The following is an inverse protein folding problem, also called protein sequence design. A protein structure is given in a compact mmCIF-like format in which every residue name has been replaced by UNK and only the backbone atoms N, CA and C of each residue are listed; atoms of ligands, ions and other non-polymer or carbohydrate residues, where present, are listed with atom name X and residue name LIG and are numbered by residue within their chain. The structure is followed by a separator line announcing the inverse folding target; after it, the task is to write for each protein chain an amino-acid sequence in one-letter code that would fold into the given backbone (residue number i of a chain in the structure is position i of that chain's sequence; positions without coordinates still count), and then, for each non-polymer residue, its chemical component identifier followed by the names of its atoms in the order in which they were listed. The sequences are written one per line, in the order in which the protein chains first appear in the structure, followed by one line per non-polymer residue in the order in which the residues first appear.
data_IF_859422890515
#
_entry.id   IF_859422890515
#
_cell.length_a   1.000
_cell.length_b   1.000
_cell.length_c   1.000
_cell.angle_alpha   90.00
_cell.angle_beta   90.00
_cell.angle_gamma   90.00
#
_symmetry.space_group_name_H-M   'P 1'
#
loop_
_entity.id
_entity.type
_entity.pdbx_description
1 polymer ?
#
# COMPACT_ATOMS: atom_id res chain seq x y z
N UNK A 1 -10.10 27.15 15.49
CA UNK A 1 -9.33 25.99 16.46
C UNK A 1 -8.25 25.18 15.79
N UNK A 2 -7.26 25.88 15.38
CA UNK A 2 -6.48 25.04 14.54
C UNK A 2 -5.03 25.31 15.21
N UNK A 3 -4.28 25.42 16.60
CA UNK A 3 -2.93 25.77 17.15
C UNK A 3 -2.86 25.14 18.65
N UNK A 4 -3.11 23.74 17.91
CA UNK A 4 -2.98 22.94 19.32
C UNK A 4 -2.14 21.31 19.12
N UNK A 5 -1.15 21.50 18.05
CA UNK A 5 -0.24 20.27 17.47
C UNK A 5 0.97 20.59 17.52
N UNK A 6 1.58 21.66 17.65
CA UNK A 6 3.24 21.77 17.41
C UNK A 6 3.87 21.73 18.42
N UNK A 7 3.32 22.11 19.80
CA UNK A 7 4.15 22.06 21.24
C UNK A 7 4.82 20.51 21.60
N UNK A 8 3.84 19.92 21.40
CA UNK A 8 4.12 18.19 21.46
C UNK A 8 5.28 17.41 20.57
N UNK A 9 5.52 17.64 19.73
CA UNK A 9 6.41 17.68 18.84
C UNK A 9 8.47 17.81 19.97
N UNK A 10 7.94 19.40 19.94
CA UNK A 10 9.50 20.01 20.51
C UNK A 10 10.10 18.94 22.14
N UNK A 11 8.66 18.53 22.21
CA UNK A 11 9.08 18.03 23.79
C UNK A 11 10.10 16.94 23.96
N UNK A 12 9.50 15.84 22.70
CA UNK A 12 9.89 14.22 22.28
C UNK A 12 11.35 14.98 22.13
N UNK A 13 12.07 15.52 21.94
CA UNK A 13 13.52 15.65 21.62
C UNK A 13 14.24 16.74 22.51
N UNK A 14 13.46 16.87 24.07
CA UNK A 14 14.93 16.92 25.15
C UNK A 14 14.45 16.10 26.13
N UNK A 15 13.93 14.87 25.69
CA UNK A 15 14.07 13.42 26.35
C UNK A 15 14.70 12.19 26.35
N UNK A 16 14.82 12.39 24.88
CA UNK A 16 15.74 11.43 24.10
C UNK A 16 17.38 11.70 24.04
N UNK A 17 18.26 11.84 24.75
CA UNK A 17 19.82 12.27 24.48
C UNK A 17 20.08 11.82 23.31
N UNK A 18 19.69 12.49 22.35
CA UNK A 18 20.56 12.58 20.64
C UNK A 18 20.69 13.78 20.61
N UNK A 19 21.95 13.61 20.38
CA UNK A 19 23.53 14.73 20.42
C UNK A 19 23.01 14.69 18.39
N UNK A 20 21.41 15.81 18.24
CA UNK A 20 21.58 16.38 17.25
C UNK A 20 22.92 16.85 16.32
N UNK A 21 23.12 16.36 15.12
CA UNK A 21 24.19 16.81 14.47
C UNK A 21 24.33 18.23 14.01
N UNK A 22 25.12 19.00 14.39
CA UNK A 22 25.16 20.12 13.98
C UNK A 22 23.92 21.34 13.06
N UNK A 23 24.10 20.43 11.77
CA UNK A 23 23.63 20.47 10.74
C UNK A 23 21.80 20.86 10.62
N UNK A 24 21.64 19.36 11.39
CA UNK A 24 20.02 19.61 11.88
C UNK A 24 19.09 20.88 12.88
N UNK A 25 20.46 21.42 12.95
CA UNK A 25 19.45 22.21 14.14
C UNK A 25 19.70 23.54 13.42
N UNK A 26 20.63 23.85 12.23
CA UNK A 26 20.64 25.24 11.17
C UNK A 26 19.09 24.76 10.46
N UNK A 27 18.40 23.85 9.99
CA UNK A 27 17.51 23.56 9.11
C UNK A 27 16.22 23.74 10.12
N UNK A 28 16.21 22.78 11.18
CA UNK A 28 14.92 23.51 12.15
C UNK A 28 14.85 25.13 12.51
N UNK A 29 16.04 25.52 13.06
CA UNK A 29 16.20 27.17 12.91
C UNK A 29 15.61 28.01 12.03
N UNK A 30 16.36 27.85 10.19
CA UNK A 30 15.76 28.20 9.29
C UNK A 30 14.46 27.81 9.05
N UNK A 31 13.81 26.84 9.44
CA UNK A 31 12.20 26.49 9.15
C UNK A 31 11.43 27.85 10.22
N UNK A 32 12.06 27.66 11.54
CA UNK A 32 11.16 28.60 12.52
C UNK A 32 10.63 29.60 11.85
N UNK A 33 12.18 30.53 11.19
CA UNK A 33 12.21 31.93 11.10
C UNK A 33 11.27 32.19 9.95
N UNK A 34 11.22 30.92 9.11
CA UNK A 34 10.09 31.50 7.74
C UNK A 34 8.65 31.42 8.26
N UNK A 35 8.35 30.83 9.47
CA UNK A 35 6.95 31.30 9.83
C UNK A 35 6.06 32.26 10.78
N UNK A 36 7.53 33.44 10.89
CA UNK A 36 7.16 34.52 11.41
C UNK A 36 7.06 36.37 10.74
N UNK A 37 6.46 36.06 10.05
CA UNK A 37 6.50 37.30 9.15
C UNK A 37 4.75 37.50 8.71
N UNK A 38 4.45 38.87 9.79
CA UNK A 38 2.97 39.03 9.29
C UNK A 38 3.13 40.51 8.33
N UNK A 39 2.42 39.70 7.05
CA UNK A 39 1.24 40.98 6.15
C UNK A 39 1.75 42.47 5.68
N UNK A 40 2.19 42.18 4.66
CA UNK A 40 1.38 43.96 3.89
C UNK A 40 1.19 43.56 3.01
N UNK A 41 -0.24 43.73 2.19
CA UNK A 41 -0.94 43.43 1.24
C UNK A 41 -0.11 44.42 0.30
N UNK A 42 -0.26 44.26 -1.34
CA UNK A 42 -0.88 44.78 -2.38
C UNK A 42 -1.27 43.65 -3.71
N UNK A 43 -2.40 44.63 -4.42
CA UNK A 43 -2.88 44.15 -5.56
C UNK A 43 -2.33 43.82 -6.61
N UNK A 44 -3.08 43.19 -7.74
CA UNK A 44 -3.06 42.90 -8.78
C UNK A 44 -2.55 42.22 -10.12
N UNK A 45 -2.63 41.46 -10.73
CA UNK A 45 -2.47 41.15 -11.98
C UNK A 45 -1.28 40.58 -12.46
N UNK A 46 -1.59 39.00 -12.74
CA UNK A 46 -1.02 38.87 -14.07
C UNK A 46 -0.91 37.53 -14.58
N UNK A 47 -2.26 36.93 -15.15
CA UNK A 47 -2.47 35.95 -16.04
C UNK A 47 -1.62 34.48 -16.24
N UNK A 48 -3.12 33.57 -15.67
CA UNK A 48 -3.19 32.19 -16.06
C UNK A 48 -3.72 31.61 -17.07
N UNK A 49 -2.91 30.88 -18.18
CA UNK A 49 -3.50 30.82 -19.55
C UNK A 49 -4.90 29.49 -19.24
N UNK A 50 -5.58 30.01 -19.94
CA UNK A 50 -6.85 29.31 -19.82
C UNK A 50 -6.41 28.12 -21.04
N UNK A 51 -6.71 26.69 -20.55
CA UNK A 51 -7.40 26.02 -21.69
C UNK A 51 -8.32 25.12 -21.45
N UNK A 52 -8.99 24.70 -22.01
CA UNK A 52 -10.78 24.63 -21.91
C UNK A 52 -10.80 23.28 -22.19
N UNK A 53 -12.03 23.33 -21.03
CA UNK A 53 -13.10 21.75 -20.77
C UNK A 53 -12.57 20.69 -21.47
N UNK A 54 -12.08 19.44 -21.42
CA UNK A 54 -13.49 18.45 -21.69
C UNK A 54 -13.72 17.27 -20.92
N UNK A 55 -15.16 17.13 -20.52
CA UNK A 55 -15.88 16.57 -19.26
C UNK A 55 -15.75 15.16 -19.93
N UNK A 56 -14.75 14.31 -18.92
CA UNK A 56 -15.72 12.77 -19.17
C UNK A 56 -15.94 12.28 -17.68
N UNK A 57 -17.22 12.21 -18.14
CA UNK A 57 -18.39 11.52 -16.90
C UNK A 57 -17.90 10.15 -16.42
N UNK A 58 -17.84 9.65 -15.27
CA UNK A 58 -17.81 8.70 -14.61
C UNK A 58 -19.50 8.49 -14.37
N UNK A 59 -19.56 7.23 -15.41
CA UNK A 59 -21.34 6.67 -15.39
C UNK A 59 -20.74 5.89 -13.59
N UNK A 60 -21.56 6.00 -12.96
CA UNK A 60 -21.99 4.93 -11.79
C UNK A 60 -22.68 3.78 -11.70
N UNK A 61 -22.71 2.90 -11.25
CA UNK A 61 -23.91 1.36 -10.94
C UNK A 61 -23.64 0.38 -12.43
N UNK A 62 -23.03 -0.65 -12.19
CA UNK A 62 -23.35 -1.84 -12.34
C UNK A 62 -22.88 -3.07 -11.98
N UNK A 63 -24.17 -3.72 -11.96
CA UNK A 63 -24.71 -4.98 -10.95
C UNK A 63 -23.36 -6.10 -11.57
N UNK A 64 -22.48 -7.11 -11.02
CA UNK A 64 -21.72 -8.00 -12.37
C UNK A 64 -22.69 -9.06 -12.10
N UNK A 65 -23.24 -9.76 -13.24
CA UNK A 65 -24.13 -10.72 -14.00
C UNK A 65 -23.33 -11.57 -14.44
N UNK A 66 -23.09 -12.89 -14.04
CA UNK A 66 -22.64 -13.71 -14.48
C UNK A 66 -23.31 -14.29 -15.65
N UNK A 67 -23.00 -14.62 -17.34
CA UNK A 67 -23.49 -14.84 -18.27
C UNK A 67 -23.55 -16.51 -17.81
N UNK A 68 -24.58 -17.65 -18.63
CA UNK A 68 -24.85 -19.03 -18.63
C UNK A 68 -24.13 -19.08 -19.67
N UNK A 69 -23.46 -20.21 -19.80
CA UNK A 69 -23.51 -21.41 -20.98
C UNK A 69 -24.44 -21.12 -22.05
N UNK A 70 -24.33 -20.58 -23.36
CA UNK A 70 -25.05 -21.81 -24.36
C UNK A 70 -23.93 -21.30 -25.78
N UNK A 71 -23.39 -22.57 -26.51
CA UNK A 71 -23.76 -22.75 -27.62
C UNK A 71 -23.40 -21.32 -28.79
N UNK A 72 -22.33 -21.57 -29.89
CA UNK A 72 -22.62 -21.92 -31.18
C UNK A 72 -21.70 -22.50 -31.91
N UNK A 73 -21.82 -23.37 -32.27
CA UNK A 73 -21.31 -24.43 -33.51
C UNK A 73 -20.21 -23.74 -34.88
N UNK A 74 -19.21 -24.71 -34.69
CA UNK A 74 -18.48 -24.46 -35.58
C UNK A 74 -18.29 -26.03 -35.98
N UNK A 75 -18.15 -26.17 -37.13
CA UNK A 75 -18.51 -27.04 -38.25
C UNK A 75 -17.15 -27.19 -38.87
N UNK A 76 -16.50 -28.54 -38.22
CA UNK A 76 -15.28 -29.52 -38.53
C UNK A 76 -15.33 -30.68 -38.52
N UNK A 77 -15.28 -30.93 -40.08
CA UNK A 77 -15.25 -32.65 -40.60
C UNK A 77 -14.13 -32.92 -40.35
N UNK A 78 -13.80 -34.35 -39.33
CA UNK A 78 -13.54 -35.46 -39.18
C UNK A 78 -11.79 -35.28 -39.06
N UNK A 79 -11.44 -36.48 -38.97
CA UNK A 79 -11.72 -38.10 -39.20
C UNK A 79 -11.44 -39.03 -37.61
N UNK A 80 -12.26 -39.94 -38.01
CA UNK A 80 -12.58 -41.00 -37.09
C UNK A 80 -11.14 -41.67 -36.73
N UNK A 81 -11.00 -42.24 -35.37
CA UNK A 81 -10.42 -43.14 -34.85
C UNK A 81 -10.61 -44.11 -33.51
N UNK A 82 -11.48 -44.60 -33.53
CA UNK A 82 -11.40 -46.21 -32.49
C UNK A 82 -10.44 -45.78 -30.84
N UNK A 83 -11.86 -46.29 -30.07
CA UNK A 83 -11.53 -47.36 -29.15
C UNK A 83 -10.23 -46.74 -28.21
N UNK A 84 -10.38 -46.22 -27.00
CA UNK A 84 -9.96 -46.97 -25.80
C UNK A 84 -10.98 -46.42 -24.70
N UNK A 85 -11.54 -47.58 -23.85
CA UNK A 85 -11.95 -47.64 -22.39
C UNK A 85 -10.95 -47.53 -21.85
N UNK A 86 -11.42 -46.47 -20.71
CA UNK A 86 -10.95 -46.53 -19.24
C UNK A 86 -11.46 -45.43 -18.46
N UNK A 87 -12.72 -45.90 -17.65
CA UNK A 87 -13.05 -45.36 -16.28
C UNK A 87 -11.95 -44.67 -15.46
N UNK A 88 -11.61 -43.75 -15.50
CA UNK A 88 -10.53 -42.77 -14.51
C UNK A 88 -11.49 -42.14 -13.70
N UNK A 89 -11.87 -42.22 -12.80
CA UNK A 89 -12.49 -41.46 -11.55
C UNK A 89 -10.99 -40.53 -11.18
N UNK A 90 -10.34 -39.39 -11.85
CA UNK A 90 -9.06 -38.87 -11.27
C UNK A 90 -10.14 -37.81 -10.50
N UNK A 91 -10.43 -37.67 -9.59
CA UNK A 91 -10.16 -37.55 -8.41
C UNK A 91 -8.96 -35.92 -7.86
N UNK A 92 -9.18 -34.81 -8.97
CA UNK A 92 -7.75 -34.19 -8.59
C UNK A 92 -7.59 -33.60 -7.08
N UNK A 93 -6.36 -34.79 -6.51
CA UNK A 93 -6.20 -33.93 -5.36
C UNK A 93 -5.11 -33.74 -5.91
N UNK A 94 -5.92 -32.24 -5.96
CA UNK A 94 -4.76 -31.07 -5.40
C UNK A 94 -4.62 -30.71 -4.16
N UNK A 95 -3.62 -31.73 -3.81
CA UNK A 95 -2.27 -31.27 -2.85
C UNK A 95 -2.51 -29.64 -3.02
N UNK A 96 -2.98 -28.54 -2.27
CA UNK A 96 -2.72 -27.80 -2.06
C UNK A 96 -1.66 -27.49 -0.98
N UNK A 97 -0.43 -28.10 -1.34
CA UNK A 97 0.86 -27.89 -0.57
C UNK A 97 0.68 -25.91 -0.38
N UNK A 98 0.57 -25.70 0.77
CA UNK A 98 0.65 -24.30 1.35
C UNK A 98 1.91 -24.10 1.15
N UNK A 99 2.00 -22.83 0.63
CA UNK A 99 3.58 -21.98 0.18
C UNK A 99 3.95 -21.90 1.47
N UNK A 100 3.31 -21.12 2.40
CA UNK A 100 3.67 -21.08 3.85
C UNK A 100 4.82 -22.36 4.38
N UNK A 101 5.88 -22.34 4.08
CA UNK A 101 6.53 -23.06 4.85
C UNK A 101 7.04 -22.75 6.51
N UNK A 102 7.89 -22.93 7.68
CA UNK A 102 8.11 -22.56 8.80
C UNK A 102 9.29 -22.06 8.30
N UNK A 103 9.91 -21.97 7.96
CA UNK A 103 11.36 -21.43 7.13
C UNK A 103 11.29 -19.82 6.82
N UNK A 104 9.96 -20.33 5.64
CA UNK A 104 9.41 -18.77 5.45
C UNK A 104 8.44 -17.86 6.34
N UNK A 105 7.97 -18.28 6.89
CA UNK A 105 7.05 -17.83 8.31
C UNK A 105 7.92 -16.62 9.29
N UNK A 106 9.17 -17.45 9.63
CA UNK A 106 10.50 -17.10 10.82
C UNK A 106 11.32 -16.05 9.64
N UNK A 107 11.17 -15.88 8.49
CA UNK A 107 11.94 -15.11 7.97
C UNK A 107 11.16 -13.89 7.50
N UNK A 108 9.63 -13.88 7.52
CA UNK A 108 8.38 -12.98 7.12
C UNK A 108 8.34 -11.81 8.60
N UNK A 109 8.38 -12.81 9.62
CA UNK A 109 8.52 -12.47 10.91
C UNK A 109 9.66 -11.88 11.74
N UNK A 110 10.74 -12.01 10.96
CA UNK A 110 12.29 -10.77 11.02
C UNK A 110 11.74 -9.81 10.40
N UNK A 111 11.55 -10.01 9.53
CA UNK A 111 11.29 -8.63 8.30
C UNK A 111 10.23 -7.98 9.15
N UNK A 112 9.22 -8.26 9.46
CA UNK A 112 7.86 -7.53 10.31
C UNK A 112 7.84 -6.92 11.25
N UNK A 113 9.35 -7.83 12.28
CA UNK A 113 9.74 -7.21 13.48
C UNK A 113 10.79 -6.01 13.45
N UNK A 114 11.33 -6.24 12.71
CA UNK A 114 13.11 -5.63 12.50
C UNK A 114 12.79 -3.94 11.96
N UNK A 115 11.45 -3.97 11.16
CA UNK A 115 10.66 -2.73 10.78
C UNK A 115 9.77 -1.90 11.68
N UNK A 116 9.31 -0.95 11.84
CA UNK A 116 8.27 -0.37 12.15
C UNK A 116 7.13 -0.45 11.53
N UNK A 117 7.76 0.06 10.15
CA UNK A 117 6.67 0.10 8.72
C UNK A 117 6.94 -0.55 7.70
N UNK A 118 6.37 -1.86 6.83
CA UNK A 118 6.53 -2.77 6.51
C UNK A 118 5.32 -2.58 5.32
N UNK A 119 5.83 -2.39 4.13
CA UNK A 119 5.01 -2.44 2.82
C UNK A 119 5.46 -3.24 1.98
N UNK A 120 4.23 -4.72 1.67
CA UNK A 120 4.54 -5.56 0.77
C UNK A 120 3.93 -5.15 -0.14
N UNK A 121 4.58 -5.14 -1.89
CA UNK A 121 3.78 -4.44 -2.68
C UNK A 121 4.24 -5.17 -4.09
N UNK A 122 3.56 -4.25 -5.13
CA UNK A 122 3.95 -4.67 -6.50
C UNK A 122 5.15 -3.80 -7.10
N UNK A 123 6.03 -3.88 -6.73
CA UNK A 123 6.62 -2.85 -7.72
C UNK A 123 7.83 -2.57 -6.46
N UNK A 124 8.28 -1.55 -6.43
CA UNK A 124 9.44 -0.74 -5.35
C UNK A 124 8.64 0.82 -4.63
N UNK A 125 8.72 1.38 -3.75
CA UNK A 125 8.47 2.79 -3.73
C UNK A 125 8.74 3.58 -4.78
N UNK A 126 9.62 3.45 -5.17
CA UNK A 126 10.18 4.59 -6.52
C UNK A 126 9.98 4.25 -7.91
N UNK A 127 9.72 2.82 -7.92
CA UNK A 127 9.37 2.18 -9.06
C UNK A 127 7.62 1.41 -9.02
N UNK A 128 6.53 2.00 -8.45
CA UNK A 128 5.24 1.00 -8.02
C UNK A 128 4.84 0.67 -9.60
N UNK A 129 4.30 -0.82 -9.42
CA UNK A 129 4.24 -1.43 -11.06
C UNK A 129 2.39 -1.61 -10.40
N UNK A 130 2.07 -1.11 -9.44
CA UNK A 130 0.29 -0.79 -9.78
C UNK A 130 -0.25 0.26 -8.97
N UNK A 131 -1.40 0.83 -9.20
CA UNK A 131 -2.16 1.79 -9.36
C UNK A 131 -2.46 1.63 -7.04
N UNK A 132 -2.87 0.60 -6.82
CA UNK A 132 -2.86 0.54 -5.55
C UNK A 132 -2.23 0.87 -4.73
N UNK A 133 -0.95 -0.03 -5.20
CA UNK A 133 0.73 0.27 -4.61
C UNK A 133 1.20 1.65 -4.54
N UNK A 134 1.14 1.78 -5.33
CA UNK A 134 1.34 3.73 -5.92
C UNK A 134 0.40 4.56 -4.56
N UNK A 135 -0.81 4.40 -4.64
CA UNK A 135 -1.94 4.92 -3.09
C UNK A 135 -1.08 4.87 -1.98
N UNK A 136 -0.59 3.62 -1.83
CA UNK A 136 -0.03 3.26 -0.38
C UNK A 136 0.93 4.16 -0.28
N UNK A 137 1.89 3.95 -0.90
CA UNK A 137 3.08 4.34 -0.79
C UNK A 137 2.80 6.31 -1.14
N UNK A 138 2.12 7.18 -1.67
CA UNK A 138 2.01 8.19 -1.69
C UNK A 138 1.30 8.36 0.15
N UNK A 139 0.23 7.76 0.07
CA UNK A 139 -0.21 8.10 1.71
C UNK A 139 1.24 8.02 2.43
N UNK A 140 1.94 7.21 3.29
CA UNK A 140 3.01 7.25 3.78
C UNK A 140 3.55 8.20 3.66
N UNK A 141 3.99 8.60 1.73
CA UNK A 141 5.13 9.68 1.97
C UNK A 141 4.68 11.01 2.66
N UNK A 142 3.18 10.85 2.65
CA UNK A 142 2.38 12.18 3.11
C UNK A 142 2.42 12.47 4.60
N UNK A 143 3.00 11.29 5.00
CA UNK A 143 3.33 11.60 6.94
C UNK A 143 4.84 11.28 6.93
N UNK A 144 5.74 11.34 6.19
CA UNK A 144 6.49 11.55 6.40
C UNK A 144 7.79 10.39 6.98
N UNK A 145 7.36 9.26 6.87
CA UNK A 145 7.34 8.12 7.92
C UNK A 145 8.64 7.13 7.36
N UNK A 146 9.48 6.69 7.66
CA UNK A 146 10.20 5.79 7.27
C UNK A 146 9.55 4.33 7.38
N UNK A 147 9.64 3.82 6.24
CA UNK A 147 9.32 2.84 5.81
C UNK A 147 10.16 1.79 4.72
N UNK A 148 9.66 0.53 4.66
CA UNK A 148 10.57 -0.51 3.81
C UNK A 148 9.52 -1.15 3.30
N UNK A 149 9.91 -1.18 2.09
CA UNK A 149 9.19 -1.73 0.99
C UNK A 149 9.98 -2.83 0.35
N UNK A 150 8.90 -4.29 0.18
CA UNK A 150 9.16 -5.43 -0.14
C UNK A 150 8.62 -5.73 -1.41
N UNK A 151 9.54 -6.22 -2.97
CA UNK A 151 9.14 -6.04 -3.83
C UNK A 151 8.33 -7.47 -4.04
N UNK A 152 7.06 -7.55 -4.36
CA UNK A 152 6.23 -9.46 -4.03
C UNK A 152 6.35 -10.17 -5.64
N UNK A 153 6.76 -9.44 -6.33
CA UNK A 153 7.08 -9.96 -7.93
C UNK A 153 8.32 -10.50 -8.13
N UNK A 154 9.20 -10.32 -7.29
CA UNK A 154 10.53 -11.04 -7.28
C UNK A 154 10.75 -12.67 -7.22
N UNK A 155 9.44 -12.55 -5.85
CA UNK A 155 9.52 -13.94 -5.05
C UNK A 155 7.86 -14.73 -5.13
N UNK A 156 7.70 -15.94 -6.22
CA UNK A 156 6.47 -16.54 -5.96
C UNK A 156 6.00 -16.94 -4.65
N UNK A 157 6.59 -17.43 -4.18
CA UNK A 157 6.80 -18.24 -2.77
C UNK A 157 6.61 -17.22 -1.59
N UNK A 158 7.17 -16.12 -1.75
CA UNK A 158 6.79 -14.95 -0.80
C UNK A 158 5.00 -14.41 -1.21
N UNK A 159 5.12 -13.99 -2.68
CA UNK A 159 3.77 -13.97 -3.01
C UNK A 159 2.33 -14.72 -2.26
N UNK A 160 2.82 -15.96 -2.29
CA UNK A 160 1.98 -16.97 -2.24
C UNK A 160 1.56 -17.42 -0.26
N UNK A 161 2.86 -17.69 0.17
CA UNK A 161 3.27 -17.75 1.82
C UNK A 161 2.52 -16.44 2.10
N UNK A 162 3.07 -15.32 1.84
CA UNK A 162 2.07 -13.79 2.38
C UNK A 162 0.65 -13.47 2.96
N UNK A 163 0.38 -14.43 1.83
CA UNK A 163 -1.65 -14.81 1.69
C UNK A 163 -2.15 -15.53 2.56
N UNK A 164 -1.55 -15.89 3.04
CA UNK A 164 -1.39 -17.39 3.77
C UNK A 164 -0.97 -16.92 5.17
N UNK A 165 0.08 -15.94 5.56
CA UNK A 165 0.40 -15.50 6.87
C UNK A 165 -0.33 -14.75 7.34
N UNK A 166 -0.81 -13.40 5.93
CA UNK A 166 -1.76 -12.34 6.88
C UNK A 166 -3.02 -13.10 6.52
N UNK A 167 -3.65 -14.04 6.01
CA UNK A 167 -4.47 -14.62 5.60
C UNK A 167 -5.54 -13.78 5.05
N UNK A 168 -5.18 -12.58 4.05
CA UNK A 168 -5.40 -11.87 3.14
C UNK A 168 -4.74 -12.01 1.41
N UNK A 169 -5.77 -12.17 0.84
CA UNK A 169 -5.84 -12.48 -0.89
C UNK A 169 -4.93 -11.78 -1.53
N UNK A 170 -5.06 -9.99 -1.21
CA UNK A 170 -4.83 -8.80 -2.27
C UNK A 170 -3.52 -8.32 -1.98
N UNK A 171 -2.80 -7.70 -2.76
CA UNK A 171 -1.98 -6.68 -2.13
C UNK A 171 -2.19 -5.20 -3.02
N UNK A 172 -1.73 -4.50 -2.36
CA UNK A 172 -0.37 -3.73 -1.02
C UNK A 172 -1.05 -4.41 0.22
N UNK A 173 0.00 -4.74 1.02
CA UNK A 173 -0.27 -5.60 2.29
C UNK A 173 0.75 -4.64 3.29
N UNK A 174 -0.06 -3.60 4.22
CA UNK A 174 0.82 -2.93 5.23
C UNK A 174 1.11 -3.27 6.64
N UNK A 175 1.92 -3.29 7.26
CA UNK A 175 2.49 -3.90 8.77
C UNK A 175 2.85 -2.96 9.10
N UNK A 176 2.34 -2.48 10.59
CA UNK A 176 2.80 -1.54 11.91
C UNK A 176 3.02 -2.05 13.00
N UNK A 177 4.32 -2.03 13.70
CA UNK A 177 4.92 -2.34 14.86
C UNK A 177 5.07 -4.45 14.95
N UNK A 178 4.76 -5.01 13.57
CA UNK A 178 4.98 -6.06 13.83
C UNK A 178 3.58 -6.82 13.33
N UNK A 179 2.71 -5.90 13.37
CA UNK A 179 0.98 -6.80 13.14
C UNK A 179 0.71 -6.13 11.50
N UNK A 180 0.03 -7.16 10.79
CA UNK A 180 -0.88 -6.86 9.86
C UNK A 180 -1.89 -5.80 9.94
N UNK A 181 -1.96 -4.60 9.50
CA UNK A 181 -2.59 -3.48 9.23
C UNK A 181 -3.81 -3.61 8.17
N UNK A 182 -3.67 -4.34 6.98
CA UNK A 182 -5.07 -3.94 5.84
C UNK A 182 -3.97 -4.17 4.68
N UNK A 183 -5.17 -3.86 3.77
CA UNK A 183 -4.39 -3.57 2.54
C UNK A 183 -5.01 -2.12 1.81
N UNK A 184 -4.95 -1.70 0.64
CA UNK A 184 -5.41 -0.74 0.00
C UNK A 184 -6.14 0.00 0.47
N UNK A 185 -7.48 -0.12 0.27
CA UNK A 185 -9.01 0.18 0.57
C UNK A 185 -8.84 0.76 2.42
N UNK A 186 -8.79 -0.33 3.19
CA UNK A 186 -8.08 -0.43 4.55
C UNK A 186 -7.65 1.12 5.08
N UNK A 187 -6.45 1.16 3.86
CA UNK A 187 -5.28 2.16 4.65
C UNK A 187 -6.01 3.63 3.97
N UNK A 188 -6.50 3.42 2.97
CA UNK A 188 -7.37 5.17 2.31
C UNK A 188 -8.32 5.44 3.22
N UNK A 189 -9.17 4.74 3.34
CA UNK A 189 -9.94 4.90 4.80
C UNK A 189 -9.74 5.31 6.23
N UNK A 190 -8.67 4.43 7.00
CA UNK A 190 -7.95 5.20 7.74
C UNK A 190 -7.68 6.13 7.79
N UNK A 191 -6.59 6.74 6.52
CA UNK A 191 -5.91 7.91 5.98
C UNK A 191 -7.41 8.92 6.24
N UNK A 192 -8.92 8.92 5.49
CA UNK A 192 -9.19 9.63 6.02
C UNK A 192 -10.22 9.97 7.05
N UNK A 193 -9.86 8.88 7.94
CA UNK A 193 -10.53 8.80 9.33
C UNK A 193 -9.05 9.89 10.64
N UNK A 194 -8.25 9.79 9.99
CA UNK A 194 -7.41 9.99 10.37
C UNK A 194 -6.36 8.92 11.81
N UNK A 195 -7.25 7.52 11.94
CA UNK A 195 -6.85 6.59 12.78
C UNK A 195 -5.60 6.23 12.44
N UNK A 196 -4.99 5.97 11.06
CA UNK A 196 -3.88 5.88 10.55
C UNK A 196 -2.45 6.55 11.00
N UNK A 197 -3.16 8.24 10.96
CA UNK A 197 -1.83 8.93 11.63
C UNK A 197 -1.64 8.81 12.94
N UNK A 198 -2.47 8.37 14.04
CA UNK A 198 -1.97 7.68 15.28
C UNK A 198 -1.56 6.67 15.65
N UNK A 199 -2.10 5.84 15.06
CA UNK A 199 -0.91 4.36 14.83
C UNK A 199 0.13 4.68 14.41
N UNK A 200 0.22 5.54 13.60
CA UNK A 200 1.39 5.85 12.78
C UNK A 200 2.61 6.76 14.12
N UNK A 201 2.26 7.92 14.55
CA UNK A 201 2.81 8.23 15.85
C UNK A 201 3.36 7.33 16.81
N UNK A 202 2.21 6.17 17.26
CA UNK A 202 2.46 6.05 18.36
C UNK A 202 3.13 4.71 18.07
N UNK A 203 3.12 4.35 16.70
CA UNK A 203 4.97 3.21 16.53
C UNK A 203 5.71 3.79 16.43
N UNK A 204 6.26 5.38 16.14
CA UNK A 204 7.46 5.99 16.18
C UNK A 204 7.75 6.11 17.40
N UNK A 205 7.27 6.65 18.07
CA UNK A 205 7.37 6.88 19.96
C UNK A 205 7.79 5.88 20.71
N UNK A 206 7.17 4.62 20.40
CA UNK A 206 7.88 3.42 20.74
C UNK A 206 8.79 2.91 20.94
#
# INVERSE_FOLDING_TARGET
MAYGNFERLALCLVVTGERLRREQLTMALRWAMAVSSPNSSLHADAALPKFSSTKTLYPSQGTFNFPPNSTSRLLFSGPKSNNFSSTARTLPFRCFASALTPQLKDTLDKVVKSNKVVLFMKGTKDFPQCGFSNTVVQILNSFNVPFVTVNILENELLRQGLKEYSSWPTFPQLYIEGEFFGGCDITVEAFKSGELQELLEKAMCS
#
